data_IF_813831511379
#
_entry.id   IF_813831511379
#
_cell.length_a   1.000
_cell.length_b   1.000
_cell.length_c   1.000
_cell.angle_alpha   90.00
_cell.angle_beta   90.00
_cell.angle_gamma   90.00
#
_symmetry.space_group_name_H-M   'P 1'
#
loop_
_entity.id
_entity.type
_entity.pdbx_description
1 polymer ?
#
# COMPACT_ATOMS: atom_id res chain seq x y z
N UNK A 1 -45.17 -65.80 -32.84
CA UNK A 1 -44.54 -65.16 -31.50
C UNK A 1 -43.35 -65.23 -30.87
N UNK A 2 -43.28 -63.87 -31.23
CA UNK A 2 -41.57 -63.80 -31.24
C UNK A 2 -41.69 -62.80 -30.29
N UNK A 3 -41.52 -62.83 -28.01
CA UNK A 3 -41.50 -62.11 -27.37
C UNK A 3 -40.41 -60.70 -27.30
N UNK A 4 -40.40 -59.49 -27.18
CA UNK A 4 -39.85 -58.98 -27.50
C UNK A 4 -39.46 -58.04 -25.64
N UNK A 5 -38.18 -58.69 -25.05
CA UNK A 5 -37.67 -57.91 -23.56
C UNK A 5 -37.22 -56.39 -24.16
N UNK A 6 -38.08 -55.84 -23.24
CA UNK A 6 -37.84 -54.37 -23.00
C UNK A 6 -36.87 -54.65 -21.91
N UNK A 7 -35.49 -54.44 -21.93
CA UNK A 7 -35.03 -53.94 -20.78
C UNK A 7 -35.15 -52.59 -20.22
N UNK A 8 -35.36 -52.14 -18.99
CA UNK A 8 -35.07 -51.33 -18.27
C UNK A 8 -34.15 -50.24 -17.49
N UNK A 9 -32.97 -49.87 -18.03
CA UNK A 9 -32.00 -49.19 -17.66
C UNK A 9 -32.73 -48.41 -16.40
N UNK A 10 -32.07 -48.71 -15.68
CA UNK A 10 -32.12 -47.71 -13.77
C UNK A 10 -30.92 -46.79 -13.84
N UNK A 11 -30.91 -45.53 -14.25
CA UNK A 11 -29.64 -44.93 -14.18
C UNK A 11 -29.77 -44.00 -13.05
N UNK A 12 -29.19 -44.91 -12.04
CA UNK A 12 -29.16 -44.03 -10.31
C UNK A 12 -28.27 -42.63 -10.56
N UNK A 13 -28.89 -41.42 -10.68
CA UNK A 13 -28.30 -40.44 -10.60
C UNK A 13 -27.97 -40.10 -8.81
N UNK A 14 -26.53 -40.80 -8.43
CA UNK A 14 -25.82 -39.74 -7.68
C UNK A 14 -25.87 -38.11 -7.30
N UNK A 15 -26.70 -37.60 -6.84
CA UNK A 15 -27.21 -36.63 -6.76
C UNK A 15 -25.88 -35.46 -5.42
N UNK A 16 -24.66 -35.60 -5.74
CA UNK A 16 -23.54 -34.72 -5.20
C UNK A 16 -24.32 -33.49 -4.76
N UNK A 17 -24.75 -33.68 -3.50
CA UNK A 17 -25.19 -32.45 -2.50
C UNK A 17 -23.78 -31.69 -2.80
N UNK A 18 -23.70 -30.83 -2.96
CA UNK A 18 -22.47 -29.49 -2.62
C UNK A 18 -22.74 -29.03 -0.92
N UNK A 19 -22.11 -30.35 -0.66
CA UNK A 19 -21.91 -28.91 1.52
C UNK A 19 -21.30 -27.80 0.67
N UNK A 20 -22.78 -27.10 1.30
CA UNK A 20 -22.25 -25.67 1.74
C UNK A 20 -21.69 -25.55 3.19
N UNK A 21 -20.04 -25.35 3.21
CA UNK A 21 -19.42 -25.31 3.91
C UNK A 21 -19.55 -23.74 4.70
N UNK A 22 -20.62 -23.42 5.71
CA UNK A 22 -20.70 -22.38 6.12
C UNK A 22 -19.73 -22.04 6.86
N UNK A 23 -18.60 -21.55 6.66
CA UNK A 23 -17.51 -20.85 7.52
C UNK A 23 -17.68 -20.60 8.80
N UNK A 24 -17.60 -20.96 10.18
CA UNK A 24 -17.67 -20.79 11.68
C UNK A 24 -18.62 -19.52 11.36
N UNK A 25 -19.40 -19.20 11.38
CA UNK A 25 -20.09 -17.90 12.35
C UNK A 25 -20.04 -17.78 13.62
N UNK A 26 -18.48 -16.98 13.30
CA UNK A 26 -18.81 -16.28 15.01
C UNK A 26 -19.79 -15.34 15.31
N UNK A 27 -20.65 -15.67 16.58
CA UNK A 27 -21.51 -15.37 17.04
C UNK A 27 -20.91 -13.79 17.32
N UNK A 28 -21.63 -13.07 16.81
CA UNK A 28 -21.13 -11.33 17.51
C UNK A 28 -22.34 -10.67 18.25
N UNK A 29 -21.81 -11.01 19.10
CA UNK A 29 -22.41 -11.06 20.63
C UNK A 29 -22.59 -9.48 21.46
N UNK A 30 -21.58 -8.84 21.14
CA UNK A 30 -21.29 -7.42 21.65
C UNK A 30 -20.75 -6.02 20.20
N UNK A 31 -21.05 -5.10 20.38
CA UNK A 31 -20.27 -4.26 19.52
C UNK A 31 -18.72 -4.34 19.36
N UNK A 32 -17.61 -4.45 20.30
CA UNK A 32 -16.21 -4.94 20.05
C UNK A 32 -15.66 -6.04 18.95
N UNK A 33 -17.40 -7.36 19.28
CA UNK A 33 -16.89 -8.48 18.21
C UNK A 33 -17.65 -7.98 16.22
N UNK A 34 -18.39 -6.92 16.32
CA UNK A 34 -18.95 -6.55 15.41
C UNK A 34 -17.37 -5.46 14.71
N UNK A 35 -16.87 -4.84 15.68
CA UNK A 35 -15.97 -4.03 15.17
C UNK A 35 -14.63 -4.74 14.83
N UNK A 36 -14.22 -5.98 15.58
CA UNK A 36 -13.36 -7.24 15.15
C UNK A 36 -13.75 -7.92 13.69
N UNK A 37 -14.51 -7.60 12.96
CA UNK A 37 -15.04 -8.63 11.98
C UNK A 37 -14.85 -7.57 10.94
N UNK A 38 -15.50 -6.31 10.86
CA UNK A 38 -15.21 -5.10 10.11
C UNK A 38 -14.01 -4.59 10.16
N UNK A 39 -13.14 -4.10 10.70
CA UNK A 39 -11.66 -3.80 10.64
C UNK A 39 -10.68 -4.93 11.22
N UNK A 40 -9.12 -5.23 9.95
CA UNK A 40 -8.17 -5.95 9.80
C UNK A 40 -7.29 -4.51 10.49
N UNK A 41 -6.32 -4.47 11.78
CA UNK A 41 -4.93 -3.73 12.43
C UNK A 41 -4.31 -4.44 11.22
N UNK A 42 -3.44 -3.27 10.78
CA UNK A 42 -2.12 -3.59 9.90
C UNK A 42 -0.72 -3.03 10.45
N UNK A 43 -0.02 -4.10 10.14
CA UNK A 43 1.02 -3.45 10.97
C UNK A 43 2.06 -2.28 10.16
N UNK A 44 2.92 -1.40 10.55
CA UNK A 44 3.93 -0.87 9.64
C UNK A 44 4.26 0.37 10.58
N UNK A 45 5.37 0.69 9.69
CA UNK A 45 6.45 1.96 9.94
C UNK A 45 5.96 3.32 9.59
N UNK A 46 5.12 3.98 10.74
CA UNK A 46 4.95 5.20 10.29
C UNK A 46 6.16 6.37 9.37
N UNK A 47 5.96 6.80 8.87
CA UNK A 47 7.03 7.86 8.61
C UNK A 47 6.21 9.64 8.89
N UNK A 48 7.00 10.20 9.96
CA UNK A 48 7.14 10.87 11.23
C UNK A 48 7.05 12.03 10.70
N UNK A 49 6.36 13.42 10.91
CA UNK A 49 6.87 15.07 10.74
C UNK A 49 7.32 15.13 11.70
N UNK A 50 8.82 16.21 11.14
CA UNK A 50 9.81 16.83 11.44
C UNK A 50 9.88 18.37 11.21
N UNK A 51 9.99 18.67 12.37
CA UNK A 51 10.05 20.47 12.46
C UNK A 51 11.12 20.85 12.21
N UNK A 52 11.74 21.98 11.43
CA UNK A 52 12.90 22.78 11.39
C UNK A 52 12.53 24.07 11.68
N UNK A 53 13.17 25.23 11.62
CA UNK A 53 12.72 26.94 11.71
C UNK A 53 12.13 27.41 10.75
N UNK A 54 11.97 26.64 9.65
CA UNK A 54 11.00 27.09 8.44
C UNK A 54 9.86 26.76 8.23
N UNK A 55 9.53 25.76 8.91
CA UNK A 55 8.20 24.86 9.19
C UNK A 55 8.64 23.24 9.36
N UNK A 56 7.50 22.72 8.66
CA UNK A 56 7.22 20.97 8.81
C UNK A 56 7.69 20.61 7.43
N UNK A 57 8.81 19.15 8.03
CA UNK A 57 9.11 18.31 6.99
C UNK A 57 8.69 17.09 7.27
N UNK A 58 8.05 16.32 5.90
CA UNK A 58 7.66 14.88 6.20
C UNK A 58 6.09 14.80 6.73
N UNK A 59 5.32 13.71 6.36
CA UNK A 59 3.63 13.83 6.04
C UNK A 59 3.27 14.06 7.38
N UNK A 60 1.85 14.41 7.58
CA UNK A 60 0.94 14.80 9.06
C UNK A 60 -0.54 15.29 8.41
N UNK A 61 -1.21 13.82 8.81
CA UNK A 61 -2.71 14.51 8.62
C UNK A 61 -3.43 13.75 9.98
N UNK A 62 -4.31 14.08 10.72
CA UNK A 62 -5.25 13.49 11.55
C UNK A 62 -5.54 12.05 10.95
N UNK A 63 -6.49 10.89 11.46
CA UNK A 63 -6.82 9.75 11.16
C UNK A 63 -7.63 10.41 9.66
N UNK A 64 -7.16 9.02 8.51
CA UNK A 64 -7.19 9.26 7.00
C UNK A 64 -8.23 8.17 6.96
N UNK A 65 -9.57 8.19 6.37
CA UNK A 65 -9.89 7.30 5.74
C UNK A 65 -10.41 7.65 4.20
N UNK A 66 -9.95 6.30 3.38
CA UNK A 66 -9.87 6.31 1.60
C UNK A 66 -9.60 5.16 1.79
N UNK A 67 -10.30 4.79 0.48
CA UNK A 67 -10.03 3.25 -0.44
C UNK A 67 -8.78 3.16 -0.76
N UNK A 68 -8.30 1.49 -1.02
CA UNK A 68 -6.84 1.02 -1.39
C UNK A 68 -6.70 1.42 -2.81
N UNK A 69 -6.03 1.89 -3.42
CA UNK A 69 -5.75 1.27 -4.82
C UNK A 69 -4.47 1.00 -5.06
N UNK A 70 -4.27 -0.04 -5.71
CA UNK A 70 -2.74 -0.48 -6.07
C UNK A 70 -1.69 0.66 -7.17
N UNK A 71 -0.85 1.32 -6.85
CA UNK A 71 -0.17 1.89 -7.90
C UNK A 71 -0.08 1.94 -9.46
N UNK A 72 -0.14 0.56 -9.51
CA UNK A 72 0.02 -0.03 -11.45
C UNK A 72 -1.28 0.47 -11.68
N UNK A 73 -2.07 0.21 -11.17
CA UNK A 73 -3.69 0.68 -12.02
C UNK A 73 -4.25 2.39 -12.02
N UNK A 74 -3.44 2.92 -11.15
CA UNK A 74 -3.68 4.47 -11.14
C UNK A 74 -3.13 5.23 -12.56
N UNK A 75 -3.86 5.05 -13.26
CA UNK A 75 -3.65 6.38 -14.78
C UNK A 75 -4.00 7.70 -13.68
N UNK A 76 -5.94 7.77 -13.62
CA UNK A 76 -6.16 8.94 -12.97
C UNK A 76 -6.89 8.77 -11.85
N UNK A 77 -6.70 8.88 -10.87
CA UNK A 77 -7.50 8.55 -9.47
C UNK A 77 -8.61 9.90 -9.28
N UNK A 78 -9.96 9.26 -8.90
CA UNK A 78 -11.07 9.98 -9.44
C UNK A 78 -11.10 10.92 -8.10
N UNK A 79 -11.14 9.93 -6.65
CA UNK A 79 -11.55 10.69 -5.26
C UNK A 79 -10.00 10.39 -4.54
N UNK A 80 -10.18 11.17 -3.68
CA UNK A 80 -8.84 10.90 -2.47
C UNK A 80 -8.69 9.61 -2.40
N UNK A 81 -8.05 8.93 -2.39
CA UNK A 81 -7.00 7.17 -2.01
C UNK A 81 -5.92 7.36 -1.56
N UNK A 82 -6.06 6.18 -0.78
CA UNK A 82 -4.97 5.10 0.09
C UNK A 82 -4.21 4.64 -1.29
N UNK A 83 -2.84 5.27 -1.37
CA UNK A 83 -1.86 4.47 -2.72
C UNK A 83 -0.84 3.12 -2.05
N UNK A 84 -1.49 1.78 -2.29
CA UNK A 84 -0.85 0.94 -2.17
C UNK A 84 0.48 0.63 -3.40
N UNK A 85 1.60 0.26 -2.69
CA UNK A 85 2.86 1.19 -3.64
C UNK A 85 3.64 -0.37 -3.27
N UNK A 86 4.70 -1.18 -4.04
CA UNK A 86 5.72 -1.11 -3.88
C UNK A 86 7.65 -0.60 -3.80
N UNK A 87 8.22 -0.78 -3.14
CA UNK A 87 9.27 -0.25 -2.67
C UNK A 87 10.20 -0.49 -3.77
N UNK A 88 10.30 -0.88 -4.96
CA UNK A 88 11.11 -0.36 -5.87
C UNK A 88 9.89 0.39 -7.11
N UNK A 89 8.80 0.57 -7.13
CA UNK A 89 8.13 1.78 -7.85
C UNK A 89 8.21 3.01 -6.64
N UNK A 90 8.31 3.20 -5.29
CA UNK A 90 7.82 4.44 -4.31
C UNK A 90 8.96 5.39 -5.18
N UNK A 91 9.71 5.39 -5.55
CA UNK A 91 10.62 6.68 -6.35
C UNK A 91 9.79 7.43 -7.56
N UNK A 92 9.42 6.60 -8.44
CA UNK A 92 8.50 6.53 -9.39
C UNK A 92 6.93 7.52 -8.81
N UNK A 93 6.31 6.65 -8.01
CA UNK A 93 5.32 7.17 -7.34
C UNK A 93 5.75 8.86 -6.69
N UNK A 94 6.33 8.89 -6.11
CA UNK A 94 6.57 10.48 -5.37
C UNK A 94 7.10 11.59 -6.13
N UNK A 95 8.05 11.25 -7.46
CA UNK A 95 8.18 11.53 -8.61
C UNK A 95 7.00 12.66 -8.82
N UNK A 96 6.60 11.36 -9.70
CA UNK A 96 4.78 11.73 -9.78
C UNK A 96 4.36 12.97 -8.83
N UNK A 97 4.13 12.83 -7.65
CA UNK A 97 3.50 13.24 -6.49
C UNK A 97 3.89 15.03 -6.73
N UNK A 98 5.33 14.97 -6.67
CA UNK A 98 5.91 16.48 -7.31
C UNK A 98 5.53 17.33 -8.42
N UNK A 99 5.74 15.87 -9.43
CA UNK A 99 5.50 16.70 -10.56
C UNK A 99 3.81 17.00 -11.26
N UNK A 100 3.15 16.42 -10.48
CA UNK A 100 1.47 16.44 -10.88
C UNK A 100 0.52 16.25 -9.57
N UNK A 101 0.43 18.21 -9.38
CA UNK A 101 -0.51 18.74 -8.54
C UNK A 101 -2.05 18.15 -8.17
N UNK A 102 -2.35 18.00 -9.29
CA UNK A 102 -3.48 17.22 -9.62
C UNK A 102 -4.02 15.80 -8.98
N UNK A 103 -3.06 15.09 -9.24
CA UNK A 103 -2.87 13.17 -8.73
C UNK A 103 -2.16 13.62 -7.10
N UNK A 104 -1.28 14.41 -6.71
CA UNK A 104 -0.99 15.14 -5.84
C UNK A 104 -2.07 15.31 -4.38
N UNK A 105 -2.93 16.11 -4.99
CA UNK A 105 -4.04 16.42 -4.41
C UNK A 105 -5.12 15.38 -3.56
N UNK A 106 -5.45 14.43 -4.49
CA UNK A 106 -6.01 13.31 -4.35
C UNK A 106 -5.39 11.99 -3.71
N UNK A 107 -3.68 11.90 -3.25
CA UNK A 107 -3.56 11.05 -2.14
C UNK A 107 -3.60 11.39 -1.03
N UNK A 108 -5.06 10.67 -0.88
CA UNK A 108 -5.17 10.20 0.96
C UNK A 108 -4.25 9.85 1.79
N UNK A 109 -3.31 8.35 1.20
CA UNK A 109 -2.67 8.27 2.20
C UNK A 109 -1.25 7.22 1.07
N UNK A 110 -0.08 6.97 1.55
CA UNK A 110 0.74 6.20 0.72
C UNK A 110 1.32 4.47 1.81
N UNK A 111 1.17 3.54 0.91
CA UNK A 111 1.24 1.90 2.18
C UNK A 111 2.05 1.48 1.09
N UNK A 112 3.44 1.54 1.28
CA UNK A 112 4.82 1.53 1.05
C UNK A 112 4.84 -0.31 1.62
N UNK A 113 4.63 -1.55 0.76
CA UNK A 113 5.05 -2.91 0.38
C UNK A 113 6.41 -3.01 0.67
N UNK A 114 6.68 -3.70 1.77
CA UNK A 114 8.33 -4.25 1.62
C UNK A 114 8.65 -4.97 0.82
N UNK A 115 10.14 -4.82 0.73
CA UNK A 115 10.20 -6.28 -0.42
C UNK A 115 10.39 -7.24 -0.11
N UNK A 116 9.56 -8.61 -0.96
CA UNK A 116 9.87 -9.85 -0.35
C UNK A 116 11.20 -10.69 -1.18
N UNK A 117 11.84 -9.65 -1.85
CA UNK A 117 12.39 -10.81 -2.62
C UNK A 117 14.76 -10.06 -2.20
N UNK A 118 15.14 -11.57 -1.90
CA UNK A 118 16.56 -10.55 -1.69
C UNK A 118 17.19 -10.82 -3.08
N UNK A 119 16.52 -10.46 -4.18
CA UNK A 119 17.49 -10.56 -5.47
C UNK A 119 18.03 -9.21 -5.77
N UNK A 120 19.06 -8.84 -4.82
CA UNK A 120 20.63 -8.12 -5.26
C UNK A 120 20.38 -6.89 -6.23
N UNK A 121 19.06 -6.20 -7.01
CA UNK A 121 19.17 -4.99 -7.84
C UNK A 121 18.54 -4.54 -7.36
N UNK A 122 18.98 -3.04 -6.12
CA UNK A 122 18.52 -2.38 -6.16
C UNK A 122 19.49 -1.31 -7.04
N UNK A 123 18.54 -0.51 -7.80
CA UNK A 123 18.22 1.28 -8.41
C UNK A 123 18.88 1.53 -6.87
N UNK A 124 20.27 2.43 -6.67
CA UNK A 124 20.89 3.20 -5.85
C UNK A 124 19.44 4.01 -5.46
N UNK A 125 18.91 3.80 -4.49
CA UNK A 125 17.77 5.43 -4.36
C UNK A 125 18.33 5.65 -3.08
N UNK A 126 18.73 7.05 -2.94
CA UNK A 126 18.75 8.10 -1.70
C UNK A 126 17.64 9.00 -1.31
N UNK A 127 16.98 8.81 -0.13
CA UNK A 127 15.52 9.82 -0.10
C UNK A 127 16.35 11.28 0.50
N UNK A 128 17.10 11.54 0.90
CA UNK A 128 18.13 12.24 1.39
C UNK A 128 18.67 13.21 0.08
N UNK A 129 19.01 15.08 0.75
CA UNK A 129 19.43 15.55 -0.51
C UNK A 129 20.66 15.38 -1.30
N UNK A 130 21.29 16.19 -2.03
CA UNK A 130 22.44 15.76 -3.20
C UNK A 130 23.77 16.10 -2.24
N UNK A 131 23.28 17.20 -1.39
CA UNK A 131 24.64 17.49 -0.27
C UNK A 131 23.83 17.53 1.20
N UNK A 132 23.43 16.73 1.74
CA UNK A 132 23.15 16.42 3.27
C UNK A 132 23.42 17.79 3.54
N UNK A 133 22.69 18.54 5.00
CA UNK A 133 23.75 19.42 5.91
C UNK A 133 24.51 20.56 5.18
N UNK A 134 24.24 20.91 3.31
CA UNK A 134 25.12 21.83 2.75
C UNK A 134 24.97 23.02 3.58
N UNK A 135 23.42 23.95 4.31
CA UNK A 135 23.71 25.42 4.99
C UNK A 135 24.25 25.29 6.41
N UNK A 136 24.87 24.39 6.90
CA UNK A 136 25.47 23.97 8.17
C UNK A 136 26.67 23.98 7.49
N UNK A 137 27.13 24.03 6.04
CA UNK A 137 28.91 23.81 5.68
C UNK A 137 29.85 25.00 5.97
N UNK A 138 30.83 24.73 6.37
CA UNK A 138 31.57 25.95 6.12
C UNK A 138 31.93 26.38 4.58
N UNK A 139 31.37 25.76 3.61
CA UNK A 139 31.76 26.24 2.08
C UNK A 139 30.68 26.81 2.29
N UNK A 140 31.36 27.95 1.24
CA UNK A 140 30.73 28.97 0.56
C UNK A 140 29.84 28.69 -0.42
N UNK A 141 30.50 27.88 -1.30
CA UNK A 141 29.81 26.81 -2.68
C UNK A 141 29.45 25.46 -2.43
N UNK A 142 27.88 25.40 -2.36
CA UNK A 142 26.89 23.96 -1.96
C UNK A 142 26.49 23.87 -3.22
N UNK A 143 27.98 23.59 -4.19
CA UNK A 143 26.85 22.84 -5.47
C UNK A 143 27.78 21.57 -5.73
N UNK A 144 29.02 21.05 -4.72
CA UNK A 144 29.37 19.83 -4.72
C UNK A 144 27.91 18.66 -4.42
N UNK A 145 28.06 17.78 -5.60
CA UNK A 145 26.65 16.80 -4.84
C UNK A 145 27.83 15.69 -4.29
N UNK A 146 27.65 15.71 -2.83
CA UNK A 146 27.96 14.01 -2.04
C UNK A 146 27.44 12.66 -2.03
N UNK A 147 26.09 13.25 -2.55
CA UNK A 147 25.28 12.15 -2.69
C UNK A 147 24.47 12.32 -4.05
N UNK A 148 25.34 12.04 -5.20
CA UNK A 148 24.51 12.10 -6.47
C UNK A 148 23.30 11.62 -6.89
N UNK A 149 23.17 10.65 -6.23
CA UNK A 149 21.68 9.77 -6.21
C UNK A 149 20.05 10.42 -5.19
N UNK A 150 21.04 11.20 -4.33
CA UNK A 150 20.13 12.21 -3.50
C UNK A 150 18.37 13.05 -4.58
N UNK A 151 17.06 12.16 -3.89
CA UNK A 151 16.23 12.49 -4.14
C UNK A 151 15.91 13.70 -3.23
N UNK A 152 16.24 13.95 -2.03
CA UNK A 152 15.75 15.03 -1.33
C UNK A 152 14.09 14.60 -1.33
N UNK A 153 13.58 14.25 -1.03
CA UNK A 153 11.90 13.02 -1.20
C UNK A 153 11.62 13.33 0.60
N UNK A 154 12.13 13.21 1.22
CA UNK A 154 12.35 13.12 2.95
C UNK A 154 11.98 14.47 3.62
N UNK A 155 12.76 15.50 2.71
CA UNK A 155 13.19 17.21 2.98
C UNK A 155 11.87 17.83 2.04
N UNK A 156 11.10 17.20 1.74
CA UNK A 156 9.51 17.53 0.80
C UNK A 156 8.65 17.75 1.93
N UNK A 157 7.30 18.51 2.09
CA UNK A 157 6.07 18.36 3.08
C UNK A 157 4.80 17.98 2.29
N UNK A 158 4.52 17.10 2.71
CA UNK A 158 3.35 16.40 2.46
C UNK A 158 2.11 15.90 3.22
N UNK A 159 0.90 16.54 2.48
CA UNK A 159 -0.34 16.89 3.56
C UNK A 159 -1.20 15.13 3.35
N UNK A 160 -0.59 13.88 3.41
CA UNK A 160 -1.10 12.55 3.39
C UNK A 160 -0.23 11.59 4.27
N UNK A 161 -0.29 10.64 5.15
CA UNK A 161 0.10 9.93 6.06
C UNK A 161 0.90 8.73 5.51
N UNK A 162 2.50 8.15 5.12
CA UNK A 162 2.64 7.32 4.63
C UNK A 162 3.31 6.12 5.77
N UNK A 163 3.01 4.71 4.88
CA UNK A 163 3.29 3.83 6.02
C UNK A 163 4.49 3.35 5.31
N UNK A 164 5.20 2.39 5.92
CA UNK A 164 6.05 1.27 4.82
C UNK A 164 5.84 0.22 5.97
N UNK A 165 4.75 -0.74 5.43
CA UNK A 165 4.14 -2.27 6.06
C UNK A 165 5.15 -3.14 6.33
N UNK A 166 4.80 -4.00 7.09
CA UNK A 166 5.60 -4.83 7.78
C UNK A 166 5.13 -6.08 6.46
N UNK A 167 5.71 -7.35 6.81
CA UNK A 167 5.60 -8.82 5.73
C UNK A 167 4.08 -8.96 5.84
N UNK A 168 3.83 -8.75 7.68
CA UNK A 168 2.70 -9.70 8.12
C UNK A 168 1.47 -8.76 7.43
N UNK A 169 1.53 -7.17 7.66
CA UNK A 169 0.52 -6.34 7.28
C UNK A 169 0.33 -6.13 5.73
N UNK A 170 1.48 -6.26 5.23
CA UNK A 170 1.51 -6.27 3.26
C UNK A 170 0.43 -7.70 2.73
N UNK A 171 0.74 -8.91 3.59
CA UNK A 171 -0.27 -10.24 3.51
C UNK A 171 -1.92 -9.60 3.97
N UNK A 172 -2.02 -9.14 5.05
CA UNK A 172 -3.53 -8.92 5.03
C UNK A 172 -3.93 -8.27 4.03
N UNK A 173 -3.30 -6.88 3.57
CA UNK A 173 -3.66 -6.34 2.02
C UNK A 173 -4.32 -7.51 0.34
N UNK A 174 -3.68 -8.33 0.68
CA UNK A 174 -3.99 -9.62 -0.50
C UNK A 174 -4.29 -10.80 -0.26
N UNK A 175 -5.25 -10.69 0.81
CA UNK A 175 -6.32 -11.51 0.95
C UNK A 175 -8.03 -10.64 0.57
#
# INVERSE_FOLDING_TARGET
MALTVLSLSFLFFTVHLPSCFSGQSSSMESVPDLQNTMYASIDGYPCVRLLNLSGNIDPGRDKVVAPIVRFENVDKIAEPSAILVSLDEFPTLFTRISDDSSFASKVGGVLVQPRTDLQNTLQGFSPDQKFPQAEFSPYHNISYEWNPIGSGIMWKSYNFPVFLLTESGSKTLQE
#
